data_IF_752083702137
#
_entry.id   IF_752083702137
#
_cell.length_a   1.000
_cell.length_b   1.000
_cell.length_c   1.000
_cell.angle_alpha   90.00
_cell.angle_beta   90.00
_cell.angle_gamma   90.00
#
_symmetry.space_group_name_H-M   'P 1'
#
loop_
_entity.id
_entity.type
_entity.pdbx_description
1 polymer ?
#
# COMPACT_ATOMS: atom_id res chain seq x y z
N UNK A 1 -3.95 26.84 -14.39
CA UNK A 1 -4.42 26.53 -12.56
C UNK A 1 -3.18 25.97 -11.69
N UNK A 2 -2.48 25.65 -11.39
CA UNK A 2 -1.16 25.30 -10.90
C UNK A 2 -1.31 24.18 -9.89
N UNK A 3 -0.51 23.34 -10.01
CA UNK A 3 -0.95 21.86 -9.13
C UNK A 3 -0.39 22.91 -7.26
N UNK A 4 -1.52 22.40 -6.32
CA UNK A 4 -1.13 22.48 -5.09
C UNK A 4 -0.45 21.46 -4.45
N UNK A 5 1.09 22.42 -3.58
CA UNK A 5 1.74 21.09 -3.30
C UNK A 5 2.04 21.55 -1.74
N UNK A 6 2.15 20.45 -0.86
CA UNK A 6 2.16 20.68 0.64
C UNK A 6 3.90 19.68 0.78
N UNK A 7 5.01 20.52 1.49
CA UNK A 7 6.06 19.36 1.79
C UNK A 7 6.22 19.35 3.55
N UNK A 8 6.26 17.82 3.93
CA UNK A 8 6.22 17.35 5.28
C UNK A 8 7.42 16.91 5.32
N UNK A 9 7.91 17.54 5.88
CA UNK A 9 9.37 16.98 5.78
C UNK A 9 10.45 17.85 7.52
N UNK A 10 10.57 17.10 8.46
CA UNK A 10 11.63 17.21 9.38
C UNK A 10 13.03 18.03 9.44
N UNK A 11 13.53 17.91 8.10
CA UNK A 11 14.83 18.52 7.58
C UNK A 11 14.58 19.76 6.75
N UNK A 12 14.92 20.61 7.79
CA UNK A 12 14.56 22.37 7.19
C UNK A 12 15.24 22.59 6.01
N UNK A 13 16.77 22.10 5.62
CA UNK A 13 17.13 22.67 4.41
C UNK A 13 16.75 21.52 3.48
N UNK A 14 16.45 20.37 3.71
CA UNK A 14 16.09 19.70 2.71
C UNK A 14 14.63 20.42 1.85
N UNK A 15 13.49 20.12 2.62
CA UNK A 15 12.58 20.95 2.51
C UNK A 15 12.38 22.44 1.91
N UNK A 16 13.65 23.47 2.20
CA UNK A 16 13.79 24.88 1.61
C UNK A 16 14.57 24.31 0.10
N UNK A 17 15.52 23.18 0.22
CA UNK A 17 15.63 22.49 -1.43
C UNK A 17 14.29 22.25 -2.11
N UNK A 18 13.98 21.55 -1.43
CA UNK A 18 12.77 20.77 -2.44
C UNK A 18 11.61 22.11 -3.01
N UNK A 19 11.57 23.08 -2.21
CA UNK A 19 10.64 24.48 -2.09
C UNK A 19 10.89 24.70 -3.66
N UNK A 20 12.40 25.11 -3.25
CA UNK A 20 13.21 25.43 -4.38
C UNK A 20 13.47 25.39 -6.09
N UNK A 21 13.49 23.94 -5.81
CA UNK A 21 13.27 22.88 -6.95
C UNK A 21 11.88 23.34 -7.34
N UNK A 22 10.80 23.18 -6.66
CA UNK A 22 9.56 23.31 -7.10
C UNK A 22 9.14 24.29 -7.48
N UNK A 23 9.48 25.70 -6.91
CA UNK A 23 8.97 26.67 -7.45
C UNK A 23 9.76 27.40 -8.97
N UNK A 24 10.92 26.60 -9.58
CA UNK A 24 11.47 26.36 -10.88
C UNK A 24 10.50 25.88 -12.18
N UNK A 25 9.43 25.35 -11.62
CA UNK A 25 8.39 24.72 -12.01
C UNK A 25 7.33 26.16 -12.26
N UNK A 26 6.92 26.13 -13.30
CA UNK A 26 5.79 27.20 -13.70
C UNK A 26 4.37 26.44 -13.48
N UNK A 27 4.24 25.18 -13.60
CA UNK A 27 3.40 24.55 -12.93
C UNK A 27 2.61 24.13 -11.63
N UNK A 28 3.39 24.36 -11.09
CA UNK A 28 3.59 23.77 -9.26
C UNK A 28 4.11 24.98 -8.17
N UNK A 29 2.83 25.03 -7.23
CA UNK A 29 2.74 26.15 -6.51
C UNK A 29 3.19 25.23 -5.04
N UNK A 30 4.21 25.50 -4.40
CA UNK A 30 4.39 25.10 -2.61
C UNK A 30 3.37 25.94 -1.64
N UNK A 31 2.36 25.50 -1.63
CA UNK A 31 1.05 26.39 -0.43
C UNK A 31 1.97 26.37 0.94
N UNK A 32 2.16 25.36 1.58
CA UNK A 32 3.13 24.97 2.78
C UNK A 32 3.81 24.04 2.64
N UNK A 33 4.81 24.63 3.93
CA UNK A 33 6.07 23.21 4.39
C UNK A 33 5.46 23.02 6.00
N UNK A 34 5.54 21.84 6.44
CA UNK A 34 5.45 21.08 7.40
C UNK A 34 6.39 20.00 7.87
N UNK A 35 6.53 20.51 9.13
CA UNK A 35 7.80 19.84 9.91
C UNK A 35 7.72 18.49 10.54
N UNK A 36 6.46 18.39 10.79
CA UNK A 36 5.57 16.78 10.73
C UNK A 36 4.42 16.46 10.54
N UNK A 37 3.71 15.43 10.74
CA UNK A 37 2.79 15.11 10.27
C UNK A 37 1.49 15.68 11.11
N UNK A 38 1.45 16.30 12.41
CA UNK A 38 0.38 16.73 12.89
C UNK A 38 0.27 18.07 12.49
N UNK A 39 1.53 19.02 12.42
CA UNK A 39 1.73 20.21 11.43
C UNK A 39 0.78 20.27 10.12
N UNK A 40 1.33 19.60 9.44
CA UNK A 40 0.90 18.66 8.07
C UNK A 40 -0.36 18.80 8.09
N UNK A 41 -1.51 17.90 8.75
CA UNK A 41 -2.59 18.27 9.09
C UNK A 41 -3.04 19.07 9.83
N UNK A 42 -2.88 20.04 10.63
CA UNK A 42 -3.55 21.43 11.00
C UNK A 42 -2.87 22.31 10.07
N UNK A 43 -2.10 22.58 9.16
CA UNK A 43 -1.98 23.28 7.77
C UNK A 43 -3.22 22.88 6.84
N UNK A 44 -3.26 21.63 6.66
CA UNK A 44 -4.35 21.34 5.76
C UNK A 44 -5.94 21.44 6.06
N UNK A 45 -6.06 22.19 7.66
CA UNK A 45 -7.25 22.22 7.95
C UNK A 45 -7.59 24.05 7.42
N UNK A 46 -6.04 24.72 7.28
CA UNK A 46 -6.60 26.00 6.82
C UNK A 46 -6.60 26.26 4.93
N UNK A 47 -5.56 25.36 4.71
CA UNK A 47 -5.96 24.86 3.11
C UNK A 47 -5.52 23.61 2.41
N UNK A 48 -6.39 22.97 1.54
CA UNK A 48 -6.07 22.27 1.07
C UNK A 48 -5.22 21.91 -0.02
N UNK A 49 -4.41 20.76 0.07
CA UNK A 49 -3.24 20.79 -1.28
C UNK A 49 -3.97 19.55 -1.88
N UNK A 50 -3.30 19.80 -3.69
CA UNK A 50 -3.71 18.84 -4.28
C UNK A 50 -2.69 17.64 -3.96
N UNK A 51 -1.49 17.96 -3.70
CA UNK A 51 -0.27 16.76 -3.46
C UNK A 51 0.11 16.22 -2.10
N UNK A 52 0.77 15.93 -1.44
CA UNK A 52 1.44 16.12 -0.35
C UNK A 52 2.78 15.17 -0.50
N UNK A 53 4.12 15.63 -0.06
CA UNK A 53 5.44 14.99 -0.10
C UNK A 53 5.37 15.01 1.28
N UNK A 54 5.60 13.91 1.55
CA UNK A 54 5.50 13.58 2.48
C UNK A 54 7.11 12.45 3.39
N UNK A 55 7.69 12.69 4.21
CA UNK A 55 8.62 12.31 4.75
C UNK A 55 7.87 10.73 5.53
N UNK A 56 8.77 9.66 5.70
CA UNK A 56 8.35 8.70 6.53
C UNK A 56 8.37 9.48 8.20
N UNK A 57 9.82 9.55 8.41
CA UNK A 57 10.69 10.01 9.16
C UNK A 57 10.64 10.85 10.14
N UNK A 58 9.04 11.73 10.51
CA UNK A 58 9.12 12.73 11.58
C UNK A 58 8.66 12.44 13.01
N UNK A 59 9.10 13.94 13.65
CA UNK A 59 8.96 13.75 14.76
C UNK A 59 7.11 13.26 15.25
N UNK A 60 6.74 13.74 16.45
CA UNK A 60 5.51 13.02 16.84
C UNK A 60 4.31 12.35 15.81
N UNK A 61 4.29 12.50 14.89
CA UNK A 61 3.45 12.14 13.86
C UNK A 61 4.11 11.63 12.22
N UNK A 62 4.53 10.87 12.39
CA UNK A 62 5.62 9.86 11.17
C UNK A 62 4.63 10.08 9.81
N UNK A 63 5.06 9.53 8.93
CA UNK A 63 4.48 9.57 7.45
C UNK A 63 3.65 8.74 7.11
N UNK A 64 3.85 7.51 8.06
CA UNK A 64 2.62 6.39 8.04
C UNK A 64 1.24 6.43 8.33
N UNK A 65 1.38 7.61 9.42
CA UNK A 65 -0.01 7.40 10.51
C UNK A 65 -0.22 8.53 9.74
N UNK A 66 0.57 9.75 9.25
CA UNK A 66 -0.15 10.83 8.44
C UNK A 66 -0.71 10.48 7.43
N UNK A 67 0.20 9.51 6.63
CA UNK A 67 -0.92 9.12 5.28
C UNK A 67 -2.04 8.66 5.84
N UNK A 68 -2.21 7.79 6.21
CA UNK A 68 -3.73 7.47 7.02
C UNK A 68 -4.86 8.28 7.42
N UNK A 69 -4.11 9.30 8.39
CA UNK A 69 -4.97 10.22 8.64
C UNK A 69 -5.26 11.87 7.40
N UNK A 70 -4.54 11.72 6.42
CA UNK A 70 -4.75 12.57 5.17
C UNK A 70 -5.77 11.67 4.92
N UNK A 71 -5.67 10.73 4.10
CA UNK A 71 -6.63 10.02 3.55
C UNK A 71 -7.85 9.89 4.00
N UNK A 72 -7.88 9.58 5.42
CA UNK A 72 -9.43 9.89 5.63
C UNK A 72 -10.20 10.92 5.89
N UNK A 73 -9.72 12.12 6.14
CA UNK A 73 -9.73 13.53 6.15
C UNK A 73 -10.01 14.18 4.82
N UNK A 74 -9.09 13.68 3.77
CA UNK A 74 -8.97 14.20 2.90
C UNK A 74 -8.74 13.21 1.62
N UNK A 75 -9.95 12.50 1.25
CA UNK A 75 -9.78 11.35 0.14
C UNK A 75 -9.41 11.92 -1.19
N UNK A 76 -9.56 12.95 -1.33
CA UNK A 76 -9.33 13.87 -2.78
C UNK A 76 -7.23 13.72 -3.02
N UNK A 77 -6.74 14.30 -1.94
CA UNK A 77 -5.60 14.54 -1.86
C UNK A 77 -4.39 13.23 -2.00
N UNK A 78 -3.57 13.42 -2.85
CA UNK A 78 -2.51 12.77 -3.47
C UNK A 78 -1.27 12.66 -2.37
N UNK A 79 -1.26 11.53 -1.73
CA UNK A 79 -0.04 11.64 -1.04
C UNK A 79 1.00 10.66 -1.58
N UNK A 80 2.46 11.61 -1.82
CA UNK A 80 3.41 10.68 -2.67
C UNK A 80 4.75 10.81 -1.57
N UNK A 81 4.82 10.02 -0.79
CA UNK A 81 5.93 9.72 0.14
C UNK A 81 7.39 9.78 -0.27
N UNK A 82 8.45 10.82 0.32
CA UNK A 82 9.70 11.26 -0.43
C UNK A 82 10.71 10.96 0.87
N UNK A 83 11.31 9.65 0.80
CA UNK A 83 11.79 9.87 1.93
C UNK A 83 13.59 9.31 1.38
N UNK A 84 14.38 9.15 2.70
CA UNK A 84 15.66 8.49 2.46
C UNK A 84 15.59 6.92 2.94
N UNK A 85 14.74 6.35 3.24
CA UNK A 85 14.39 4.89 3.52
C UNK A 85 13.43 4.04 2.35
N UNK A 86 14.07 2.71 2.40
CA UNK A 86 13.71 2.10 1.67
C UNK A 86 13.32 0.51 2.12
N UNK A 87 12.71 0.68 3.61
CA UNK A 87 12.39 -0.24 4.37
C UNK A 87 11.13 -0.56 3.53
N UNK A 88 10.99 -2.19 3.45
CA UNK A 88 9.63 -2.89 2.73
C UNK A 88 8.48 -2.36 3.69
N UNK A 89 8.70 -2.46 5.47
CA UNK A 89 7.44 -2.23 5.69
C UNK A 89 6.78 -0.87 6.30
N UNK A 90 7.50 -0.10 6.19
CA UNK A 90 7.20 1.42 5.53
C UNK A 90 6.67 1.30 4.57
N UNK A 91 7.14 1.24 2.94
CA UNK A 91 6.62 0.95 1.91
C UNK A 91 5.37 0.40 2.18
N UNK A 92 5.33 -0.65 2.57
CA UNK A 92 4.02 -1.44 2.30
C UNK A 92 2.83 -0.67 3.44
N UNK A 93 3.32 -0.41 4.51
CA UNK A 93 2.13 0.25 5.34
C UNK A 93 1.98 1.66 4.63
N UNK A 94 3.02 2.99 3.78
CA UNK A 94 2.35 3.54 3.71
C UNK A 94 1.03 3.64 2.53
N UNK A 95 1.42 3.01 1.55
CA UNK A 95 0.85 2.46 0.04
C UNK A 95 -0.72 1.29 0.97
N UNK A 96 -0.77 0.69 1.97
CA UNK A 96 -1.88 0.31 2.39
C UNK A 96 -2.56 1.73 3.12
N UNK A 97 -2.18 2.34 3.50
CA UNK A 97 -2.81 3.21 4.19
C UNK A 97 -2.81 4.73 3.17
N UNK A 98 -3.11 4.02 1.75
CA UNK A 98 -3.84 5.18 0.91
C UNK A 98 -2.59 6.14 0.19
N UNK A 99 -1.38 5.93 0.18
CA UNK A 99 -0.34 6.43 -0.70
C UNK A 99 -0.38 6.44 -1.95
N UNK A 100 -0.29 7.31 -2.92
CA UNK A 100 -0.56 7.18 -4.71
C UNK A 100 1.18 6.65 -4.84
N UNK A 101 2.20 6.87 -4.11
CA UNK A 101 3.36 6.63 -4.58
C UNK A 101 4.53 6.97 -3.51
N UNK A 102 5.65 6.02 -4.02
CA UNK A 102 6.73 6.37 -2.96
C UNK A 102 7.78 6.36 -3.23
N UNK A 103 8.81 7.26 -3.48
CA UNK A 103 10.33 7.90 -3.72
C UNK A 103 11.16 7.85 -3.25
N UNK A 104 12.39 8.06 -2.98
CA UNK A 104 13.80 8.34 -2.60
C UNK A 104 14.09 9.38 -2.76
N UNK A 105 14.93 10.16 -1.69
CA UNK A 105 15.18 11.47 -2.04
C UNK A 105 16.64 11.36 -2.95
N UNK A 106 17.41 10.77 -3.02
CA UNK A 106 18.00 10.65 -4.34
C UNK A 106 17.83 11.28 -5.73
N UNK A 107 16.27 11.72 -5.74
CA UNK A 107 15.75 11.42 -6.77
C UNK A 107 16.22 12.82 -7.68
N UNK A 108 16.18 12.97 -9.31
CA UNK A 108 16.31 14.33 -9.88
C UNK A 108 15.33 15.20 -9.36
N UNK A 109 15.55 16.03 -9.82
CA UNK A 109 14.85 17.52 -9.99
C UNK A 109 13.71 17.34 -10.93
N UNK A 110 13.84 16.91 -11.87
CA UNK A 110 12.87 16.86 -12.74
C UNK A 110 12.19 15.66 -12.75
N UNK A 111 12.59 15.06 -12.42
CA UNK A 111 12.10 13.14 -12.13
C UNK A 111 10.72 13.79 -10.87
N UNK A 112 11.12 14.70 -9.77
CA UNK A 112 10.63 14.69 -8.82
C UNK A 112 9.25 15.98 -9.46
N UNK A 113 9.24 16.65 -10.02
CA UNK A 113 8.52 17.32 -10.60
C UNK A 113 7.30 16.55 -11.32
N UNK A 114 8.14 15.64 -12.73
CA UNK A 114 7.09 14.60 -13.41
C UNK A 114 6.30 13.71 -12.43
N UNK A 115 6.74 13.31 -11.50
CA UNK A 115 6.19 12.59 -10.09
C UNK A 115 5.27 12.82 -9.61
N UNK A 116 4.91 14.65 -9.12
CA UNK A 116 4.01 15.34 -8.70
C UNK A 116 3.29 15.19 -9.52
N UNK A 117 3.22 15.59 -10.83
CA UNK A 117 2.57 16.16 -11.86
C UNK A 117 1.39 14.36 -12.14
N UNK A 118 2.25 13.38 -12.31
CA UNK A 118 1.51 12.12 -12.54
C UNK A 118 0.71 11.83 -11.46
N UNK A 119 1.79 11.88 -10.35
CA UNK A 119 0.49 11.68 -8.81
C UNK A 119 -0.80 12.17 -9.03
N UNK A 120 -0.85 13.92 -9.48
CA UNK A 120 -2.31 14.50 -9.53
C UNK A 120 -2.97 13.86 -10.39
N UNK A 121 -2.55 13.73 -12.06
CA UNK A 121 -3.41 12.80 -12.60
C UNK A 121 -3.80 11.62 -12.33
N UNK A 122 -3.50 10.96 -11.21
CA UNK A 122 -3.98 9.71 -10.72
C UNK A 122 -3.45 8.32 -11.26
N UNK A 123 -2.37 8.68 -11.72
CA UNK A 123 -0.80 7.63 -12.04
C UNK A 123 0.13 7.23 -9.81
N UNK A 124 0.23 5.99 -10.48
CA UNK A 124 0.89 5.23 -8.98
C UNK A 124 2.47 5.35 -9.27
N UNK A 125 2.82 5.97 -8.60
CA UNK A 125 4.50 6.51 -8.71
C UNK A 125 4.94 5.43 -8.04
N UNK A 126 5.81 4.35 -8.61
CA UNK A 126 6.79 3.37 -7.87
C UNK A 126 8.14 3.32 -8.36
N UNK A 127 9.16 3.50 -8.14
CA UNK A 127 10.54 3.35 -8.78
C UNK A 127 10.55 1.83 -8.82
N UNK A 128 11.28 1.18 -9.96
CA UNK A 128 11.38 0.01 -10.61
C UNK A 128 12.00 -1.16 -8.99
N UNK A 129 13.15 -0.50 -8.02
CA UNK A 129 13.71 -0.47 -7.09
C UNK A 129 12.27 -0.98 -6.25
N UNK A 130 11.67 0.09 -6.19
CA UNK A 130 10.89 -0.18 -4.61
C UNK A 130 9.40 -1.36 -5.07
N UNK A 131 8.82 -0.99 -6.50
CA UNK A 131 8.05 -1.93 -6.94
C UNK A 131 8.59 -3.56 -6.75
N UNK A 132 9.69 -3.86 -6.72
CA UNK A 132 10.31 -4.94 -6.91
C UNK A 132 10.22 -5.35 -4.93
N UNK A 133 10.44 -4.70 -4.45
CA UNK A 133 10.31 -4.72 -2.97
C UNK A 133 8.79 -5.25 -2.43
N UNK A 134 8.20 -4.54 -2.82
CA UNK A 134 6.63 -4.57 -2.73
C UNK A 134 6.24 -5.97 -3.16
N UNK A 135 6.76 -6.50 -4.48
CA UNK A 135 6.38 -7.66 -4.56
C UNK A 135 7.31 -8.87 -3.82
N UNK A 136 8.59 -8.56 -3.73
CA UNK A 136 9.13 -9.71 -3.44
C UNK A 136 8.28 -10.17 -1.35
N UNK A 137 7.95 -8.57 -0.86
CA UNK A 137 7.15 -8.88 0.33
C UNK A 137 5.66 -9.47 -0.13
N UNK A 138 5.23 -9.19 -0.76
CA UNK A 138 3.99 -10.26 -1.22
C UNK A 138 4.65 -11.32 -1.03
N UNK A 139 5.22 -11.99 -1.79
CA UNK A 139 5.74 -13.52 -2.10
C UNK A 139 5.95 -13.71 -0.56
N UNK A 140 6.43 -13.13 -0.05
CA UNK A 140 6.76 -13.77 1.75
C UNK A 140 5.50 -13.58 2.21
N UNK A 141 4.59 -12.93 2.40
CA UNK A 141 3.60 -12.75 3.00
C UNK A 141 2.47 -14.40 2.57
N UNK A 142 2.47 -14.29 0.79
CA UNK A 142 2.07 -15.80 0.49
C UNK A 142 2.94 -16.73 1.09
N UNK A 143 3.74 -16.69 1.24
CA UNK A 143 4.70 -18.18 1.86
C UNK A 143 4.40 -18.21 3.18
N UNK A 144 3.99 -17.36 4.11
CA UNK A 144 3.69 -17.67 5.18
C UNK A 144 2.61 -18.39 5.64
N UNK A 145 1.32 -17.64 4.63
CA UNK A 145 0.01 -17.87 4.80
C UNK A 145 -0.26 -19.36 4.33
N UNK A 146 0.98 -20.16 3.22
CA UNK A 146 0.60 -20.97 2.88
C UNK A 146 0.95 -21.98 3.96
N UNK A 147 2.34 -21.81 4.80
CA UNK A 147 3.20 -22.61 5.39
C UNK A 147 2.34 -22.73 6.41
N UNK A 148 1.39 -21.47 7.07
CA UNK A 148 0.27 -21.13 8.34
C UNK A 148 -0.65 -22.54 8.07
N UNK A 149 -1.15 -22.32 6.87
CA UNK A 149 -2.25 -23.58 6.32
C UNK A 149 -1.90 -25.45 6.20
N UNK A 150 -0.81 -25.24 5.85
CA UNK A 150 -0.19 -26.69 5.41
C UNK A 150 0.25 -27.18 6.88
N UNK A 151 0.63 -26.35 8.22
CA UNK A 151 0.96 -26.74 9.09
C UNK A 151 -0.29 -26.84 10.14
N UNK A 152 -1.40 -26.25 10.33
CA UNK A 152 -2.85 -26.70 10.91
C UNK A 152 -3.61 -27.34 10.34
N UNK A 153 -3.69 -27.46 8.80
CA UNK A 153 -4.90 -28.11 8.43
C UNK A 153 -3.89 -29.65 7.70
N UNK A 154 -3.04 -29.32 7.55
CA UNK A 154 -2.52 -30.40 6.96
C UNK A 154 -3.07 -30.61 5.28
N UNK A 155 -2.87 -29.12 5.10
CA UNK A 155 -3.19 -29.11 3.12
C UNK A 155 -2.31 -29.39 2.58
N UNK A 156 -2.38 -29.92 1.14
CA UNK A 156 -1.46 -30.20 0.38
C UNK A 156 -1.26 -28.84 -0.51
N UNK A 157 -0.16 -29.24 -1.61
CA UNK A 157 -0.03 -27.97 -2.44
C UNK A 157 -1.10 -27.55 -3.42
N UNK A 158 -2.14 -28.33 -3.79
CA UNK A 158 -2.84 -27.86 -4.68
C UNK A 158 -4.73 -27.49 -3.43
N UNK A 159 -4.33 -28.04 -2.24
CA UNK A 159 -5.00 -27.16 -1.44
C UNK A 159 -5.39 -26.26 -0.87
N UNK A 160 -3.76 -26.11 -0.61
CA UNK A 160 -3.32 -24.67 -0.17
C UNK A 160 -3.58 -23.02 -1.09
N UNK A 161 -3.41 -23.80 -2.11
CA UNK A 161 -4.10 -22.91 -3.54
C UNK A 161 -5.39 -22.63 -3.99
N UNK A 162 -5.93 -23.45 -3.86
CA UNK A 162 -7.53 -23.72 -4.05
C UNK A 162 -8.21 -22.40 -2.70
N UNK A 163 -7.69 -22.70 -1.32
CA UNK A 163 -7.98 -22.16 0.31
C UNK A 163 -7.54 -21.23 0.00
N UNK A 164 -5.77 -20.59 -0.64
CA UNK A 164 -5.80 -19.21 -0.75
C UNK A 164 -7.36 -17.96 -1.51
N UNK A 165 -7.32 -19.00 -2.99
CA UNK A 165 -8.26 -18.09 -3.52
C UNK A 165 -9.32 -18.27 -2.67
N UNK A 166 -10.17 -19.02 -2.40
CA UNK A 166 -11.15 -19.16 -1.46
C UNK A 166 -11.06 -18.02 -0.35
N UNK A 167 -10.17 -17.74 0.27
CA UNK A 167 -10.05 -16.76 0.79
C UNK A 167 -9.80 -15.68 0.81
N UNK A 168 -9.28 -15.30 -0.74
CA UNK A 168 -9.50 -13.83 -2.00
C UNK A 168 -10.94 -14.18 -2.47
N UNK A 169 -11.86 -14.33 -2.10
CA UNK A 169 -13.36 -14.08 -2.52
C UNK A 169 -13.85 -15.13 -3.96
N UNK A 170 -12.48 -15.64 -4.51
CA UNK A 170 -12.95 -16.46 -5.78
C UNK A 170 -13.68 -17.11 -5.63
N UNK A 171 -15.15 -17.31 -6.39
CA UNK A 171 -16.22 -18.42 -6.67
C UNK A 171 -15.59 -19.86 -7.40
N UNK A 172 -16.35 -20.79 -6.86
CA UNK A 172 -15.86 -21.93 -7.74
C UNK A 172 -15.79 -22.15 -8.86
N UNK A 173 -16.47 -21.61 -9.95
CA UNK A 173 -16.03 -21.29 -11.50
C UNK A 173 -14.58 -20.47 -11.84
N UNK A 174 -14.00 -19.71 -10.87
CA UNK A 174 -13.08 -18.87 -10.81
C UNK A 174 -11.76 -19.72 -10.74
N UNK A 175 -11.78 -20.32 -9.22
CA UNK A 175 -10.96 -21.52 -9.25
C UNK A 175 -10.64 -22.47 -10.21
N UNK A 176 -11.89 -23.00 -10.51
CA UNK A 176 -11.62 -24.01 -11.74
C UNK A 176 -11.03 -23.36 -12.67
N UNK A 177 -11.48 -22.32 -13.32
CA UNK A 177 -10.94 -21.62 -14.59
C UNK A 177 -9.60 -21.25 -14.72
N UNK A 178 -9.01 -20.76 -13.33
CA UNK A 178 -7.49 -20.14 -12.84
C UNK A 178 -6.80 -21.31 -12.92
N UNK A 179 -7.20 -22.27 -12.66
CA UNK A 179 -6.51 -23.67 -12.11
C UNK A 179 -6.65 -24.71 -12.60
N UNK A 180 -7.36 -24.37 -14.26
CA UNK A 180 -7.62 -24.97 -15.26
C UNK A 180 -8.22 -27.10 -14.77
N UNK A 181 -8.91 -26.57 -13.90
CA UNK A 181 -9.67 -27.83 -13.12
C UNK A 181 -11.10 -27.74 -13.93
N UNK A 182 -11.85 -28.98 -13.99
CA UNK A 182 -13.34 -29.37 -14.10
C UNK A 182 -13.82 -28.38 -12.96
N UNK A 183 -15.51 -28.00 -12.86
CA UNK A 183 -16.19 -27.65 -11.99
C UNK A 183 -16.65 -28.76 -10.90
N UNK A 184 -16.54 -30.09 -11.43
CA UNK A 184 -16.50 -31.72 -10.43
C UNK A 184 -15.60 -31.37 -9.70
N UNK A 185 -14.34 -31.13 -10.18
CA UNK A 185 -12.84 -31.51 -9.60
C UNK A 185 -12.57 -30.62 -8.64
N UNK A 186 -13.04 -28.81 -8.75
CA UNK A 186 -12.94 -27.95 -8.09
C UNK A 186 -13.63 -28.07 -6.85
N UNK A 187 -14.79 -28.37 -7.19
CA UNK A 187 -15.88 -29.16 -5.90
C UNK A 187 -15.73 -29.77 -5.13
N UNK A 188 -14.90 -30.73 -5.47
CA UNK A 188 -14.20 -32.16 -4.70
C UNK A 188 -13.30 -31.64 -3.81
N UNK A 189 -12.44 -31.19 -4.32
CA UNK A 189 -11.42 -30.12 -4.06
C UNK A 189 -11.74 -29.12 -2.36
N UNK A 190 -12.56 -28.50 -2.79
CA UNK A 190 -13.13 -27.58 -1.82
C UNK A 190 -13.94 -28.44 -0.85
N UNK A 191 -14.89 -29.13 -1.18
CA UNK A 191 -15.36 -29.89 -0.38
C UNK A 191 -14.58 -30.87 0.80
N UNK A 192 -13.27 -31.09 0.42
CA UNK A 192 -12.01 -31.58 1.03
C UNK A 192 -11.70 -30.62 1.98
N UNK A 193 -11.27 -29.44 1.51
CA UNK A 193 -10.72 -28.21 2.16
C UNK A 193 -11.87 -27.99 3.45
N UNK A 194 -13.38 -27.72 2.94
CA UNK A 194 -13.91 -27.71 4.44
C UNK A 194 -14.38 -28.86 5.29
N UNK A 195 -14.08 -30.18 4.82
CA UNK A 195 -14.10 -31.12 6.12
C UNK A 195 -12.30 -30.89 6.72
N UNK A 196 -11.24 -30.75 5.95
CA UNK A 196 -10.19 -30.31 7.01
C UNK A 196 -9.92 -29.46 7.73
N UNK A 197 -11.13 -28.35 7.79
CA UNK A 197 -10.74 -26.90 8.36
C UNK A 197 -12.24 -27.51 9.26
N UNK A 198 -13.09 -28.55 9.17
CA UNK A 198 -14.30 -29.04 10.23
C UNK A 198 -15.41 -27.86 10.12
N UNK A 199 -15.49 -27.67 8.63
CA UNK A 199 -16.89 -26.49 8.73
C UNK A 199 -17.51 -26.18 7.35
N UNK A 200 -18.80 -26.75 7.87
CA UNK A 200 -20.08 -26.91 6.90
C UNK A 200 -20.08 -25.89 5.87
N UNK A 201 -18.98 -25.64 5.57
CA UNK A 201 -19.35 -24.09 4.36
C UNK A 201 -18.31 -22.80 4.45
N UNK A 202 -18.31 -22.06 3.25
CA UNK A 202 -17.76 -21.41 2.72
C UNK A 202 -17.60 -19.97 3.46
N UNK A 203 -18.20 -20.05 4.29
CA UNK A 203 -18.09 -18.40 5.05
C UNK A 203 -17.36 -18.64 6.67
N UNK A 204 -18.01 -20.08 6.96
CA UNK A 204 -17.30 -20.58 8.27
C UNK A 204 -15.80 -20.54 7.55
N UNK A 205 -15.68 -21.66 6.69
CA UNK A 205 -14.28 -21.78 6.18
C UNK A 205 -13.42 -20.74 5.72
N UNK A 206 -13.88 -19.71 5.31
CA UNK A 206 -13.39 -18.27 5.75
C UNK A 206 -12.85 -17.82 6.56
N UNK A 207 -13.90 -17.86 7.83
CA UNK A 207 -13.55 -17.15 8.99
C UNK A 207 -12.83 -17.90 9.57
N UNK A 208 -12.33 -19.37 9.24
CA UNK A 208 -11.47 -20.05 10.37
C UNK A 208 -9.85 -19.64 9.92
N UNK A 209 -10.23 -19.62 8.42
CA UNK A 209 -8.94 -19.60 8.06
C UNK A 209 -8.32 -17.61 8.05
N UNK A 210 -9.22 -16.83 8.52
CA UNK A 210 -9.28 -15.86 9.02
C UNK A 210 -8.69 -15.40 10.20
N UNK A 211 -9.27 -16.33 11.60
CA UNK A 211 -8.28 -16.47 12.48
C UNK A 211 -7.29 -16.79 12.41
N UNK A 212 -6.72 -17.74 11.86
CA UNK A 212 -5.10 -18.44 11.58
C UNK A 212 -4.51 -17.79 11.16
N UNK A 213 -4.82 -16.48 10.24
CA UNK A 213 -3.74 -15.46 9.36
C UNK A 213 -3.65 -14.74 9.66
N UNK A 214 -4.24 -14.45 10.69
CA UNK A 214 -4.25 -12.72 11.05
C UNK A 214 -4.00 -13.13 13.07
N UNK A 215 -3.65 -13.85 13.52
CA UNK A 215 -3.34 -14.54 14.41
C UNK A 215 -1.87 -14.14 14.26
N UNK A 216 -1.26 -13.15 15.23
CA UNK A 216 -0.22 -12.80 15.08
C UNK A 216 0.93 -13.79 16.04
#
# INVERSE_FOLDING_TARGET
MKIKVMIADDQVILSEGIRSVLASSSELEVIAVAHDGQEALDLMAQQVPDVVLLDIRMPSMNGVVATGEIKKRYPGVKVLVLTTFDDSDYILSALNNGACGYLLKDISAPALIEAIKNAYAGDTILPAKIAKKVSDAAKMVTSDREIKLRRAFGFSDREVEIALMLFEGFNNRQIASALGLSDGTSRNYISAIYMKLGCDGRAAAIAKMKELLNAE
#
